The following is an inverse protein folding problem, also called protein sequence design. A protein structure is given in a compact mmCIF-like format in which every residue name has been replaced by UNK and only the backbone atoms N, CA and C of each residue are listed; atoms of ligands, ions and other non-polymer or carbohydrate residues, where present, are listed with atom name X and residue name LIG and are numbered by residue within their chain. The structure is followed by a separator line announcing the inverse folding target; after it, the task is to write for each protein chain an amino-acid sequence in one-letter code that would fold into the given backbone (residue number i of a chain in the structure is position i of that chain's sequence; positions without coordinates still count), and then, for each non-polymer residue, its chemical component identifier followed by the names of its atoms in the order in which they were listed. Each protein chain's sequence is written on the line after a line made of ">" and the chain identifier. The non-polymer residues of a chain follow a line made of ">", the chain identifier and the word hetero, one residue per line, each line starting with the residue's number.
data_IF_902878059212
#
_entry.id   IF_902878059212
#
_cell.length_a   1.000
_cell.length_b   1.000
_cell.length_c   1.000
_cell.angle_alpha   90.00
_cell.angle_beta   90.00
_cell.angle_gamma   90.00
#
_symmetry.space_group_name_H-M   'P 1'
#
loop_
_entity.id
_entity.type
_entity.pdbx_description
1 polymer ?
#
# COMPACT_ATOMS: atom_id res chain seq x y z
N UNK A 1 -19.74 -5.51 -11.64
CA UNK A 1 -20.26 -6.26 -12.73
C UNK A 1 -21.12 -4.21 -13.26
N UNK A 2 -21.79 -4.72 -14.62
CA UNK A 2 -22.63 -3.65 -15.10
C UNK A 2 -23.42 -3.79 -14.24
N UNK A 3 -24.42 -4.50 -13.54
CA UNK A 3 -25.79 -4.10 -12.85
C UNK A 3 -25.29 -4.00 -11.14
N UNK A 4 -24.11 -3.62 -10.84
CA UNK A 4 -23.87 -3.71 -9.49
C UNK A 4 -23.81 -4.39 -8.60
N UNK A 5 -24.89 -5.80 -8.81
CA UNK A 5 -24.95 -6.73 -8.11
C UNK A 5 -23.74 -7.70 -7.52
N UNK A 6 -22.71 -7.08 -8.13
CA UNK A 6 -21.52 -8.52 -7.87
C UNK A 6 -20.13 -7.35 -7.63
N UNK A 7 -19.90 -7.61 -6.35
CA UNK A 7 -18.56 -6.60 -6.14
C UNK A 7 -17.57 -7.20 -7.01
N UNK A 8 -16.69 -6.32 -7.49
CA UNK A 8 -15.68 -6.33 -8.25
C UNK A 8 -14.36 -5.97 -7.97
N UNK A 9 -14.25 -4.95 -7.17
CA UNK A 9 -13.05 -4.71 -6.23
C UNK A 9 -13.52 -4.22 -4.90
N UNK A 10 -12.48 -4.19 -3.89
CA UNK A 10 -12.34 -4.31 -2.40
C UNK A 10 -11.49 -3.37 -2.62
N UNK A 11 -11.37 -2.14 -0.93
CA UNK A 11 -10.35 -1.53 -0.92
C UNK A 11 -10.45 -1.44 1.00
N UNK A 12 -9.39 -1.07 1.45
CA UNK A 12 -9.53 -0.71 2.84
C UNK A 12 -9.01 0.50 3.06
N UNK A 13 -10.05 1.49 4.15
CA UNK A 13 -9.72 3.11 4.02
C UNK A 13 -8.27 2.91 5.23
N UNK A 14 -7.95 2.43 6.02
CA UNK A 14 -7.17 2.46 6.96
C UNK A 14 -5.97 1.72 6.72
N UNK A 15 -5.45 1.09 5.87
CA UNK A 15 -4.28 0.45 5.21
C UNK A 15 -3.68 1.28 4.05
N UNK A 16 -2.23 1.53 4.29
CA UNK A 16 -2.13 2.69 3.11
C UNK A 16 -2.05 1.86 1.76
N UNK A 17 -1.67 0.97 1.28
CA UNK A 17 -2.39 0.09 0.18
C UNK A 17 -3.39 -0.92 0.27
N UNK A 18 -4.09 -1.56 0.02
CA UNK A 18 -4.87 -2.73 0.07
C UNK A 18 -5.95 -3.03 -1.07
N UNK A 19 -5.88 -3.58 -2.14
CA UNK A 19 -6.79 -3.75 -3.21
C UNK A 19 -7.14 -5.37 -3.05
N UNK A 20 -8.53 -5.88 -3.57
CA UNK A 20 -8.72 -7.29 -3.70
C UNK A 20 -9.78 -6.90 -4.71
N UNK A 21 -9.75 -7.93 -5.56
CA UNK A 21 -10.17 -7.75 -7.53
C UNK A 21 -10.56 -9.57 -7.81
N UNK A 22 -11.88 -9.48 -7.91
CA UNK A 22 -12.21 -10.66 -8.53
C UNK A 22 -11.30 -10.97 -9.48
N UNK A 23 -11.19 -10.43 -10.36
CA UNK A 23 -10.63 -10.93 -11.81
C UNK A 23 -9.87 -10.75 -11.66
N UNK A 24 -9.03 -11.48 -12.96
CA UNK A 24 -7.51 -11.85 -13.36
C UNK A 24 -6.75 -10.76 -13.92
N UNK A 25 -6.20 -10.28 -13.60
CA UNK A 25 -5.46 -8.67 -13.82
C UNK A 25 -4.22 -9.30 -14.56
N UNK A 26 -3.40 -10.40 -13.94
CA UNK A 26 -2.38 -10.92 -14.73
C UNK A 26 -2.30 -11.15 -16.09
N UNK A 27 -3.35 -11.44 -16.57
CA UNK A 27 -3.58 -12.20 -17.89
C UNK A 27 -3.36 -10.98 -18.86
N UNK A 28 -3.69 -9.47 -18.72
CA UNK A 28 -3.70 -8.29 -19.24
C UNK A 28 -2.65 -8.03 -19.38
N UNK A 29 -1.73 -8.18 -17.91
CA UNK A 29 -0.42 -7.39 -17.75
C UNK A 29 0.66 -7.97 -18.80
N UNK A 30 1.45 -6.83 -19.15
CA UNK A 30 2.51 -6.89 -20.55
C UNK A 30 4.00 -7.05 -20.09
N UNK A 31 5.39 -7.66 -20.20
CA UNK A 31 6.14 -6.49 -19.86
C UNK A 31 6.38 -5.26 -19.92
N UNK A 32 6.10 -4.64 -21.40
CA UNK A 32 6.31 -3.42 -21.35
C UNK A 32 5.27 -2.53 -21.61
N UNK A 33 3.83 -3.08 -20.33
CA UNK A 33 2.60 -2.48 -20.40
C UNK A 33 2.32 -3.08 -19.25
N UNK A 34 2.86 -3.11 -17.61
CA UNK A 34 2.30 -3.74 -16.74
C UNK A 34 1.31 -3.30 -16.15
N UNK A 35 0.18 -4.26 -16.11
CA UNK A 35 -1.39 -3.46 -15.11
C UNK A 35 -1.11 -3.01 -14.18
N UNK A 36 -1.88 -1.72 -14.17
CA UNK A 36 -1.75 -0.22 -12.85
C UNK A 36 -1.71 -1.12 -11.55
N UNK A 37 -2.45 -1.95 -11.28
CA UNK A 37 -2.52 -2.53 -10.30
C UNK A 37 -1.01 -3.28 -9.15
N UNK A 38 -0.21 -3.66 -10.41
CA UNK A 38 1.27 -4.62 -10.02
C UNK A 38 1.73 -3.28 -9.80
N UNK A 39 1.97 -2.52 -10.15
CA UNK A 39 3.29 -0.92 -10.24
C UNK A 39 2.83 -0.32 -9.26
N UNK A 40 1.36 -0.05 -9.17
CA UNK A 40 1.10 0.80 -7.66
C UNK A 40 1.37 0.20 -6.32
N UNK A 41 1.28 -1.57 -6.51
CA UNK A 41 1.34 -2.08 -5.52
C UNK A 41 3.06 -2.33 -5.17
N UNK A 42 3.66 -2.57 -6.27
CA UNK A 42 5.29 -2.29 -5.58
C UNK A 42 5.57 -1.07 -5.58
N UNK A 43 5.12 0.01 -5.74
CA UNK A 43 5.43 1.59 -5.29
C UNK A 43 5.15 1.57 -4.44
N UNK A 44 4.01 1.13 -3.72
CA UNK A 44 3.32 1.20 -2.05
C UNK A 44 4.64 0.45 -1.13
N UNK A 45 4.70 -1.10 -1.56
CA UNK A 45 5.69 -1.96 -0.97
C UNK A 45 7.25 -1.06 -0.67
N UNK A 46 7.63 -0.42 -1.53
CA UNK A 46 8.99 0.24 -1.73
C UNK A 46 9.22 1.99 -0.44
N UNK A 47 7.27 2.05 -0.65
CA UNK A 47 7.44 3.11 0.13
C UNK A 47 6.82 3.21 1.89
N UNK A 48 6.42 1.51 1.86
CA UNK A 48 6.16 1.16 3.23
C UNK A 48 7.81 1.04 3.49
N UNK A 49 8.46 0.42 2.32
CA UNK A 49 9.67 -0.05 3.36
C UNK A 49 10.43 1.53 3.66
N UNK A 50 10.66 2.40 2.53
CA UNK A 50 11.55 3.75 2.63
C UNK A 50 10.87 4.34 4.42
N UNK A 51 9.55 4.54 4.71
CA UNK A 51 8.82 4.75 5.69
C UNK A 51 9.20 4.02 7.29
N UNK A 52 9.71 2.52 6.70
CA UNK A 52 10.09 1.95 8.43
C UNK A 52 11.73 2.39 8.58
N UNK A 53 12.29 2.69 7.65
CA UNK A 53 13.51 3.14 7.42
C UNK A 53 13.60 4.55 8.00
N UNK A 54 13.12 5.52 8.16
CA UNK A 54 12.90 6.47 8.62
C UNK A 54 12.64 6.42 10.17
N UNK A 55 11.59 5.92 10.75
CA UNK A 55 11.57 5.65 12.31
C UNK A 55 12.58 4.83 13.11
N UNK A 56 13.52 4.27 11.94
CA UNK A 56 14.79 3.56 12.95
C UNK A 56 15.53 4.31 13.20
N UNK A 57 15.32 5.60 12.03
CA UNK A 57 17.07 6.12 12.36
C UNK A 57 16.74 7.68 13.02
N UNK A 58 15.39 7.71 13.85
CA UNK A 58 15.15 8.63 14.72
C UNK A 58 15.89 8.89 16.10
N UNK A 59 16.78 9.86 16.35
CA UNK A 59 17.56 9.37 17.47
C UNK A 59 16.26 9.74 18.68
N UNK A 60 16.65 8.37 19.13
CA UNK A 60 16.10 8.44 21.16
C UNK A 60 16.55 9.62 21.46
N UNK A 61 16.10 10.65 21.50
CA UNK A 61 15.42 11.69 22.49
C UNK A 61 14.81 10.96 23.53
N UNK A 62 15.82 10.86 24.52
CA UNK A 62 15.26 11.05 26.26
C UNK A 62 14.58 12.21 26.41
N UNK A 63 13.47 11.89 26.58
CA UNK A 63 12.72 13.12 27.47
C UNK A 63 13.10 12.89 29.33
N UNK A 64 14.75 13.11 29.27
CA UNK A 64 15.02 13.73 30.59
C UNK A 64 13.80 15.04 31.02
N UNK A 65 13.73 14.93 32.34
CA UNK A 65 13.53 16.65 33.45
C UNK A 65 11.89 16.76 33.09
N UNK A 66 11.16 17.27 34.35
CA UNK A 66 11.70 17.30 35.40
C UNK A 66 10.09 17.37 36.52
N UNK A 67 10.07 17.20 37.72
CA UNK A 67 9.09 17.23 38.20
C UNK A 67 8.53 18.93 38.19
N UNK A 68 7.64 19.09 38.48
CA UNK A 68 6.66 20.15 39.99
C UNK A 68 5.60 19.39 39.99
#
# INVERSE_FOLDING_TARGET
>A
SPDGRLVEIIELKDHPWFIGCQFHPEFKSKPFDPHPLFVSFIKACIDAKLQRTTDTTAPTSLKSSSST
#
